data_IF_332739143463
#
_entry.id   IF_332739143463
#
_cell.length_a   1.000
_cell.length_b   1.000
_cell.length_c   1.000
_cell.angle_alpha   90.00
_cell.angle_beta   90.00
_cell.angle_gamma   90.00
#
_symmetry.space_group_name_H-M   'P 1'
#
loop_
_entity.id
_entity.type
_entity.pdbx_description
1 polymer ?
#
# COMPACT_ATOMS: atom_id res chain seq x y z
N UNK A 1 15.72 -15.19 16.90
CA UNK A 1 15.63 -13.65 15.91
C UNK A 1 14.89 -14.47 14.53
N UNK A 2 15.33 -15.46 14.31
CA UNK A 2 14.69 -15.73 12.97
C UNK A 2 13.55 -15.97 12.56
N UNK A 3 12.75 -16.67 13.14
CA UNK A 3 11.25 -16.92 13.26
C UNK A 3 10.25 -15.51 12.67
N UNK A 4 10.86 -14.53 13.14
CA UNK A 4 10.14 -13.19 12.42
C UNK A 4 10.41 -13.21 10.76
N UNK A 5 11.26 -13.80 10.34
CA UNK A 5 11.66 -13.42 9.02
C UNK A 5 10.99 -14.06 8.16
N UNK A 6 10.53 -15.68 8.30
CA UNK A 6 9.72 -16.84 7.86
C UNK A 6 8.38 -15.82 7.86
N UNK A 7 7.77 -15.57 8.99
CA UNK A 7 6.93 -15.21 9.03
C UNK A 7 6.22 -13.79 8.06
N UNK A 8 7.13 -13.03 7.70
CA UNK A 8 7.37 -11.85 7.01
C UNK A 8 7.53 -11.83 5.33
N UNK A 9 7.89 -12.90 5.68
CA UNK A 9 8.51 -13.85 3.92
C UNK A 9 6.63 -13.74 3.77
N UNK A 10 6.20 -14.92 4.16
CA UNK A 10 5.25 -15.76 3.97
C UNK A 10 3.98 -14.63 3.76
N UNK A 11 3.55 -13.52 5.02
CA UNK A 11 3.29 -12.51 4.72
C UNK A 11 3.34 -12.05 3.58
N UNK A 12 4.44 -10.98 2.90
CA UNK A 12 4.65 -10.24 2.38
C UNK A 12 4.32 -10.97 0.70
N UNK A 13 4.25 -12.58 0.42
CA UNK A 13 4.29 -13.47 -0.29
C UNK A 13 2.54 -13.58 -0.54
N UNK A 14 1.55 -13.70 0.31
CA UNK A 14 0.06 -13.71 0.26
C UNK A 14 -0.63 -12.53 0.70
N UNK A 15 0.02 -12.02 1.07
CA UNK A 15 -0.84 -10.26 1.08
C UNK A 15 -0.30 -9.43 -0.14
N UNK A 16 -1.10 -8.65 -0.78
CA UNK A 16 -0.53 -7.95 -1.64
C UNK A 16 -0.45 -6.37 -0.63
N UNK A 17 0.57 -6.02 -1.98
CA UNK A 17 1.64 -5.04 -0.55
C UNK A 17 0.42 -3.41 -0.75
N UNK A 18 0.32 -2.41 0.06
CA UNK A 18 -0.59 -1.65 0.34
C UNK A 18 -0.86 -1.04 -1.36
N UNK A 19 0.03 -0.85 -1.86
CA UNK A 19 -0.64 -0.02 -3.22
C UNK A 19 -0.98 -0.71 -4.13
N UNK A 20 -1.28 -2.05 -4.59
CA UNK A 20 -1.89 -3.00 -5.10
C UNK A 20 -3.44 -3.16 -4.39
N UNK A 21 -3.34 -2.90 -3.09
CA UNK A 21 -4.84 -3.67 -2.48
C UNK A 21 -5.37 -2.31 -3.02
N UNK A 22 -6.63 -3.30 -3.48
CA UNK A 22 -7.98 -2.75 -4.14
C UNK A 22 -9.34 -2.66 -3.55
N UNK A 23 -9.61 -3.23 -2.46
CA UNK A 23 -10.85 -3.71 -1.54
C UNK A 23 -10.58 -3.03 0.21
N UNK A 24 -11.99 -2.41 0.35
CA UNK A 24 -11.77 -2.29 1.71
C UNK A 24 -11.68 -3.22 3.16
N UNK A 25 -11.03 -2.86 4.32
CA UNK A 25 -11.29 -3.99 5.21
C UNK A 25 -12.98 -4.84 5.32
N UNK A 26 -13.80 -3.75 5.05
CA UNK A 26 -15.05 -4.64 5.26
C UNK A 26 -15.04 -5.17 3.88
N UNK A 27 -14.91 -4.99 2.90
CA UNK A 27 -15.12 -5.85 1.52
C UNK A 27 -14.26 -7.09 1.86
N UNK A 28 -12.67 -7.22 2.68
CA UNK A 28 -12.67 -8.29 2.66
C UNK A 28 -13.21 -9.41 3.77
N UNK A 29 -14.09 -8.79 4.86
CA UNK A 29 -14.22 -9.10 5.57
C UNK A 29 -15.37 -10.03 5.38
N UNK A 30 -16.38 -9.77 4.21
CA UNK A 30 -17.31 -10.00 3.47
C UNK A 30 -16.92 -11.18 2.53
N UNK A 31 -15.86 -10.82 2.35
CA UNK A 31 -15.45 -12.05 1.05
C UNK A 31 -14.30 -12.96 2.12
N UNK A 32 -13.93 -12.91 3.23
CA UNK A 32 -13.81 -14.34 3.93
C UNK A 32 -15.00 -14.82 4.62
N UNK A 33 -15.74 -13.92 5.14
CA UNK A 33 -17.34 -14.83 5.29
C UNK A 33 -17.96 -16.00 4.45
N UNK A 34 -18.17 -15.16 3.29
CA UNK A 34 -18.86 -15.71 2.29
C UNK A 34 -18.15 -16.79 1.66
N UNK A 35 -16.80 -17.00 1.88
CA UNK A 35 -15.68 -17.99 1.26
C UNK A 35 -15.75 -19.30 2.36
N UNK A 36 -15.93 -18.90 3.68
CA UNK A 36 -16.41 -19.75 4.18
C UNK A 36 -17.46 -20.65 4.42
N UNK A 37 -18.87 -19.93 3.85
CA UNK A 37 -19.96 -20.53 4.13
C UNK A 37 -20.16 -20.95 2.24
N UNK A 38 -19.35 -20.74 1.47
CA UNK A 38 -19.85 -21.94 0.16
C UNK A 38 -18.64 -23.08 0.41
N UNK A 39 -17.39 -22.69 1.44
CA UNK A 39 -17.17 -24.03 1.57
C UNK A 39 -17.44 -25.05 2.38
N UNK A 40 -18.41 -24.66 3.31
CA UNK A 40 -19.10 -25.44 4.15
C UNK A 40 -20.02 -25.95 3.60
N UNK A 41 -21.32 -25.06 2.50
CA UNK A 41 -21.78 -26.02 1.41
C UNK A 41 -21.50 -26.70 1.01
N UNK A 42 -20.54 -26.49 0.02
CA UNK A 42 -19.74 -27.46 -0.53
C UNK A 42 -19.35 -28.64 0.14
N UNK A 43 -18.37 -29.03 1.42
CA UNK A 43 -18.35 -29.73 2.44
C UNK A 43 -19.42 -30.38 2.39
N UNK A 44 -20.93 -29.61 2.76
CA UNK A 44 -21.90 -30.84 3.17
C UNK A 44 -22.69 -31.29 2.09
N UNK A 45 -22.57 -30.59 0.88
CA UNK A 45 -23.39 -31.51 -0.78
C UNK A 45 -22.23 -32.02 -1.26
N UNK A 46 -20.47 -32.86 -0.90
CA UNK A 46 -19.78 -33.07 -1.36
C UNK A 46 -20.05 -34.63 -2.30
N UNK A 47 -20.99 -35.30 -1.64
CA UNK A 47 -21.82 -36.40 -2.76
C UNK A 47 -22.76 -36.39 -3.73
N UNK A 48 -23.19 -34.90 -3.63
CA UNK A 48 -24.27 -34.67 -4.19
C UNK A 48 -23.70 -33.69 -5.56
N UNK A 49 -22.41 -33.53 -5.71
CA UNK A 49 -21.59 -32.35 -6.98
C UNK A 49 -21.56 -31.14 -5.97
N UNK A 50 -21.52 -31.29 -4.61
CA UNK A 50 -20.50 -29.42 -3.90
C UNK A 50 -19.83 -29.48 -4.62
N UNK A 51 -18.85 -29.53 -5.33
CA UNK A 51 -17.38 -28.79 -6.14
C UNK A 51 -17.78 -27.80 -6.64
N UNK A 52 -19.31 -27.59 -7.53
CA UNK A 52 -19.11 -26.36 -7.92
C UNK A 52 -19.22 -24.85 -7.19
N UNK A 53 -19.15 -25.23 -5.76
CA UNK A 53 -19.20 -24.00 -4.84
C UNK A 53 -17.74 -23.77 -4.50
N UNK A 54 -16.78 -24.77 -4.34
CA UNK A 54 -15.33 -24.45 -4.42
C UNK A 54 -14.32 -23.43 -5.10
N UNK A 55 -14.95 -23.57 -6.65
CA UNK A 55 -14.16 -22.36 -7.47
C UNK A 55 -14.73 -20.93 -6.45
N UNK A 56 -16.01 -20.57 -6.76
CA UNK A 56 -16.40 -19.07 -5.99
C UNK A 56 -15.73 -19.11 -4.76
N UNK A 57 -15.73 -20.29 -3.60
CA UNK A 57 -15.33 -20.17 -2.77
C UNK A 57 -13.63 -19.51 -2.38
N UNK A 58 -12.67 -20.11 -3.52
CA UNK A 58 -11.39 -20.08 -3.53
C UNK A 58 -11.06 -18.57 -3.91
N UNK A 59 -11.84 -18.31 -5.34
CA UNK A 59 -11.76 -16.71 -4.74
C UNK A 59 -11.89 -15.89 -4.25
N UNK A 60 -12.67 -15.77 -3.60
CA UNK A 60 -13.40 -15.03 -2.42
C UNK A 60 -12.36 -14.50 -1.28
N UNK A 61 -11.84 -16.40 -0.90
CA UNK A 61 -11.02 -16.41 0.03
C UNK A 61 -9.12 -15.78 -0.75
N UNK A 62 -9.42 -15.87 -2.14
CA UNK A 62 -7.76 -15.10 -2.58
C UNK A 62 -8.40 -13.31 -2.11
N UNK A 63 -9.47 -13.22 -2.64
CA UNK A 63 -9.79 -11.65 -2.32
C UNK A 63 -9.85 -11.04 -1.24
N UNK A 64 -10.36 -11.65 0.00
CA UNK A 64 -10.10 -11.02 1.27
C UNK A 64 -9.06 -11.39 1.95
N UNK A 65 -8.22 -12.39 1.38
CA UNK A 65 -6.57 -12.69 2.04
C UNK A 65 -5.68 -11.39 1.62
N UNK A 66 -5.60 -11.56 0.33
CA UNK A 66 -4.77 -10.47 -0.68
C UNK A 66 -5.13 -9.41 -0.01
N UNK A 67 -6.66 -8.44 -0.15
CA UNK A 67 -6.83 -7.36 -0.33
C UNK A 67 -6.62 -7.38 -1.95
N UNK A 68 -6.91 -7.91 -2.86
CA UNK A 68 -6.72 -7.76 -4.40
C UNK A 68 -7.89 -8.30 -4.98
N UNK A 69 -8.77 -7.56 -5.97
CA UNK A 69 -9.62 -8.28 -6.83
C UNK A 69 -8.99 -7.85 -8.24
N UNK A 70 -9.13 -8.97 -8.97
CA UNK A 70 -8.50 -8.06 -10.53
C UNK A 70 -9.77 -7.58 -11.26
N UNK A 71 -11.19 -8.08 -11.07
CA UNK A 71 -12.68 -7.15 -11.91
C UNK A 71 -11.93 -5.93 -11.00
N UNK A 72 -11.82 -5.20 -9.66
CA UNK A 72 -12.03 -3.82 -9.48
C UNK A 72 -10.87 -3.53 -10.19
N UNK A 73 -9.63 -3.84 -10.39
CA UNK A 73 -8.31 -3.21 -11.07
C UNK A 73 -9.04 -2.73 -12.60
N UNK A 74 -9.95 -4.47 -13.14
CA UNK A 74 -9.99 -3.76 -14.96
C UNK A 74 -11.11 -2.50 -14.77
N UNK A 75 -11.74 -2.48 -13.95
CA UNK A 75 -13.20 -1.12 -13.78
C UNK A 75 -12.43 0.20 -13.44
N UNK A 76 -11.18 0.05 -12.83
CA UNK A 76 -10.47 0.94 -11.97
C UNK A 76 -11.09 1.69 -10.56
N UNK A 77 -11.50 0.56 -10.27
CA UNK A 77 -12.04 0.53 -8.77
C UNK A 77 -11.31 0.37 -7.59
N UNK A 78 -11.20 1.47 -6.68
CA UNK A 78 -10.07 0.90 -5.50
C UNK A 78 -11.33 1.57 -4.01
N UNK A 79 -11.37 0.68 -3.63
CA UNK A 79 -12.04 0.96 -2.55
C UNK A 79 -11.22 0.80 -0.92
N UNK A 80 -9.69 0.41 -1.10
CA UNK A 80 -9.04 0.06 -0.27
C UNK A 80 -8.64 1.26 0.76
N UNK A 81 -9.07 0.73 1.93
CA UNK A 81 -8.36 1.93 3.20
C UNK A 81 -6.86 2.35 2.73
N UNK A 82 -6.38 2.81 1.98
CA UNK A 82 -4.69 3.77 1.72
C UNK A 82 -5.27 5.12 2.04
N UNK A 83 -4.24 5.74 2.51
CA UNK A 83 -4.17 7.23 2.33
C UNK A 83 -4.46 7.75 1.34
N UNK A 84 -5.27 8.38 0.93
CA UNK A 84 -6.00 8.92 -0.81
C UNK A 84 -4.46 10.04 -0.93
N UNK A 85 -3.87 9.92 -2.42
CA UNK A 85 -3.46 10.69 -2.89
C UNK A 85 -3.48 11.72 -2.55
N UNK A 86 -3.01 12.61 -1.20
CA UNK A 86 -3.23 13.80 -1.08
C UNK A 86 -2.29 15.39 -2.10
N UNK A 87 -2.79 15.69 -2.37
CA UNK A 87 -1.68 16.67 -3.00
C UNK A 87 -1.75 18.14 -2.38
N UNK A 88 -0.70 18.41 -2.16
CA UNK A 88 0.02 19.89 -1.30
C UNK A 88 1.02 20.49 -2.19
N UNK A 89 0.05 21.94 -2.39
CA UNK A 89 1.16 22.86 -3.16
C UNK A 89 1.12 24.36 -2.14
N UNK A 90 2.40 24.61 -1.90
CA UNK A 90 2.94 25.70 -1.72
C UNK A 90 3.69 26.53 -1.98
N UNK A 91 3.39 27.84 -1.88
CA UNK A 91 4.20 28.63 -2.56
C UNK A 91 4.67 29.77 -1.42
N UNK A 92 6.13 30.38 -1.82
CA UNK A 92 6.69 31.10 -1.14
C UNK A 92 7.50 32.34 -1.59
N UNK A 93 7.71 33.46 -1.68
CA UNK A 93 7.98 34.67 -2.39
C UNK A 93 9.74 35.02 -1.82
N UNK A 94 10.77 34.50 -2.08
CA UNK A 94 11.76 34.42 -1.65
C UNK A 94 12.19 35.69 -2.66
N UNK A 95 13.25 36.58 -1.72
CA UNK A 95 13.84 38.06 -1.96
C UNK A 95 15.49 37.48 -3.04
N UNK A 96 15.41 36.51 -3.70
CA UNK A 96 16.79 36.35 -4.17
C UNK A 96 16.63 36.35 -5.87
N UNK A 97 17.74 35.99 -6.51
CA UNK A 97 17.75 35.72 -8.27
C UNK A 97 17.12 34.15 -8.40
N UNK A 98 16.31 33.99 -9.20
CA UNK A 98 15.51 33.08 -9.58
C UNK A 98 16.92 31.84 -9.87
N UNK A 99 17.98 32.31 -10.44
CA UNK A 99 18.94 31.01 -10.68
C UNK A 99 19.82 30.66 -9.56
N UNK A 100 19.92 31.97 -8.79
CA UNK A 100 20.40 31.35 -7.32
C UNK A 100 18.87 30.25 -6.07
N UNK A 101 18.14 30.95 -6.31
CA UNK A 101 16.89 29.47 -5.81
C UNK A 101 17.40 28.42 -6.45
N UNK A 102 17.17 27.93 -7.94
CA UNK A 102 16.87 27.66 -8.71
C UNK A 102 18.31 26.26 -8.11
N UNK A 103 19.06 26.79 -8.14
CA UNK A 103 20.98 25.97 -8.16
C UNK A 103 20.53 25.72 -6.47
N UNK A 104 20.12 26.62 -5.61
CA UNK A 104 19.88 26.09 -4.13
C UNK A 104 19.07 24.92 -3.93
N UNK A 105 17.93 24.65 -4.45
CA UNK A 105 16.59 23.87 -4.42
C UNK A 105 17.34 22.84 -5.28
N UNK A 106 18.05 22.68 -6.13
CA UNK A 106 18.55 21.33 -7.27
C UNK A 106 19.53 20.92 -6.58
N UNK A 107 20.43 21.41 -5.61
CA UNK A 107 21.26 20.45 -4.69
C UNK A 107 20.68 19.77 -3.50
N UNK A 108 19.87 18.77 -3.50
CA UNK A 108 19.33 18.00 -2.93
C UNK A 108 19.87 17.63 -1.13
N UNK A 109 21.34 18.10 -0.99
CA UNK A 109 21.81 17.91 0.36
C UNK A 109 21.25 19.11 1.03
N UNK A 110 20.60 20.21 0.52
CA UNK A 110 19.72 21.75 0.95
C UNK A 110 18.71 21.56 1.55
N UNK A 111 18.32 20.29 0.99
CA UNK A 111 16.70 20.30 1.30
C UNK A 111 15.96 20.03 2.49
N UNK A 112 17.34 19.68 3.62
CA UNK A 112 16.98 19.98 5.01
C UNK A 112 16.52 21.13 5.59
N UNK A 113 17.66 22.15 4.94
CA UNK A 113 17.37 23.41 5.18
C UNK A 113 16.41 24.73 5.01
N UNK A 114 15.49 23.70 3.57
CA UNK A 114 14.18 23.67 3.08
C UNK A 114 13.39 23.20 3.40
N UNK A 115 13.14 21.72 3.64
CA UNK A 115 11.99 21.50 4.43
C UNK A 115 12.17 20.40 5.54
N UNK A 116 11.13 21.06 7.15
CA UNK A 116 11.32 21.02 8.05
C UNK A 116 11.52 19.64 8.58
N UNK A 117 10.66 18.94 7.88
CA UNK A 117 10.19 17.44 7.88
C UNK A 117 11.61 16.87 7.17
N UNK A 118 12.39 17.07 6.64
CA UNK A 118 13.71 16.32 6.06
C UNK A 118 14.51 16.39 7.09
N UNK A 119 15.15 14.96 7.47
CA UNK A 119 16.24 15.16 8.69
C UNK A 119 17.70 15.19 7.62
N UNK A 120 17.66 14.32 6.98
CA UNK A 120 19.11 14.05 6.27
C UNK A 120 18.91 13.70 4.72
N UNK A 121 19.42 14.17 4.14
CA UNK A 121 19.97 13.72 2.24
C UNK A 121 21.27 13.16 2.31
N UNK A 122 21.89 11.95 1.75
CA UNK A 122 22.86 11.66 1.35
C UNK A 122 22.98 11.22 -0.34
N UNK A 123 24.17 11.88 -1.29
CA UNK A 123 24.01 11.37 -2.66
C UNK A 123 24.61 9.99 -2.60
N UNK A 124 23.81 9.33 -2.80
CA UNK A 124 24.60 7.65 -3.22
C UNK A 124 24.99 7.64 -4.25
N UNK A 125 24.85 7.69 -5.31
CA UNK A 125 25.29 8.12 -6.93
C UNK A 125 24.73 9.25 -7.93
N UNK A 126 24.96 9.25 -8.95
CA UNK A 126 25.03 10.12 -9.53
C UNK A 126 22.88 10.99 -9.73
N UNK A 127 22.15 9.68 -9.81
CA UNK A 127 20.79 9.96 -9.83
C UNK A 127 20.16 9.07 -8.74
N UNK A 128 20.78 9.13 -7.56
CA UNK A 128 20.16 8.22 -6.12
C UNK A 128 20.65 9.03 -5.17
N UNK A 129 19.71 9.37 -4.10
CA UNK A 129 19.93 10.25 -3.13
C UNK A 129 18.95 9.26 -1.99
N UNK A 130 20.11 8.92 -0.61
CA UNK A 130 18.90 8.63 0.42
C UNK A 130 18.71 9.90 1.04
N UNK A 131 17.00 9.78 1.58
CA UNK A 131 16.44 10.80 2.17
C UNK A 131 15.78 10.44 3.40
N UNK A 132 16.27 10.57 4.34
CA UNK A 132 15.45 10.27 5.73
C UNK A 132 14.43 11.37 6.13
N UNK A 133 13.40 10.95 6.58
CA UNK A 133 12.69 12.35 7.06
C UNK A 133 11.78 12.15 8.68
N UNK A 134 12.27 13.40 9.09
CA UNK A 134 10.91 13.09 10.46
C UNK A 134 9.81 13.25 10.47
N UNK A 135 8.93 11.92 11.01
CA UNK A 135 7.54 12.11 11.39
C UNK A 135 7.42 13.41 12.29
N UNK A 136 6.95 14.45 11.82
CA UNK A 136 6.61 15.44 12.84
C UNK A 136 5.01 15.56 13.51
N UNK A 137 4.34 14.12 13.68
CA UNK A 137 3.49 14.13 14.35
C UNK A 137 3.58 13.26 15.53
N UNK A 138 2.67 14.04 16.83
CA UNK A 138 2.79 13.95 18.23
C UNK A 138 1.51 12.84 18.22
N UNK A 139 1.75 11.62 18.41
CA UNK A 139 1.25 10.22 18.59
C UNK A 139 -0.29 10.93 19.41
N UNK A 140 -1.05 11.27 18.87
CA UNK A 140 -2.63 11.98 19.66
C UNK A 140 -3.51 10.80 19.89
#
# INVERSE_FOLDING_TARGET
>A
MEKNNIFRRVQNAVIAPPEKQNISSNERLVSLGASLLLTYLGARTFKKGGFGFLLPAGYLLYRGVTGYCPINDMVRRNTAEGAEPFEFSKALTIKRGKDEVYDYWRNLENLPNILKHVERVEKISDDRYFMDCKLLWPAF
#
